data_IF_915333939024
#
_entry.id   IF_915333939024
#
_cell.length_a   1.000
_cell.length_b   1.000
_cell.length_c   1.000
_cell.angle_alpha   90.00
_cell.angle_beta   90.00
_cell.angle_gamma   90.00
#
_symmetry.space_group_name_H-M   'P 1'
#
loop_
_entity.id
_entity.type
_entity.pdbx_description
1 polymer ?
#
# COMPACT_ATOMS: atom_id res chain seq x y z
N UNK A 1 1.84 2.78 -0.86
CA UNK A 1 1.32 1.64 -1.36
C UNK A 1 2.17 1.55 -2.43
N UNK A 2 2.76 0.87 -3.10
CA UNK A 2 3.28 0.80 -4.37
C UNK A 2 2.58 0.09 -5.51
N UNK A 3 2.70 0.45 -6.98
CA UNK A 3 2.40 0.23 -8.30
C UNK A 3 2.99 -0.01 -9.18
N UNK A 4 2.97 -0.87 -10.26
CA UNK A 4 4.28 -0.73 -11.47
C UNK A 4 3.65 -0.43 -12.49
N UNK A 5 2.02 0.06 -12.32
CA UNK A 5 1.71 0.55 -13.78
C UNK A 5 0.29 1.44 -12.99
N UNK A 6 0.18 2.80 -14.06
CA UNK A 6 -1.00 3.77 -13.67
C UNK A 6 -2.44 2.97 -13.53
N UNK A 7 -2.48 2.13 -14.62
CA UNK A 7 -3.77 1.43 -14.35
C UNK A 7 -4.05 0.67 -13.13
N UNK A 8 -3.28 0.01 -12.50
CA UNK A 8 -3.12 -0.56 -11.07
C UNK A 8 -3.26 0.74 -9.91
N UNK A 9 -3.48 1.26 -10.14
CA UNK A 9 -3.24 2.99 -9.35
C UNK A 9 -4.72 3.36 -9.21
N UNK A 10 -5.44 3.03 -10.79
CA UNK A 10 -6.57 3.35 -10.38
C UNK A 10 -7.77 2.46 -9.65
N UNK A 11 -6.94 0.44 -9.87
CA UNK A 11 -7.73 -0.31 -9.64
C UNK A 11 -8.16 -0.34 -8.41
N UNK A 12 -6.22 -0.57 -7.31
CA UNK A 12 -6.27 0.02 -6.32
C UNK A 12 -6.90 1.15 -5.28
N UNK A 13 -6.80 2.29 -6.10
CA UNK A 13 -7.67 3.69 -5.19
C UNK A 13 -9.37 3.32 -5.08
N UNK A 14 -9.67 2.54 -6.70
CA UNK A 14 -10.83 1.68 -6.80
C UNK A 14 -12.13 3.46 -6.49
N UNK A 15 -12.95 3.52 -7.12
CA UNK A 15 -14.07 4.36 -7.98
C UNK A 15 -14.28 5.50 -6.25
N UNK A 16 -14.16 6.17 -6.21
CA UNK A 16 -13.90 7.22 -5.22
C UNK A 16 -13.13 7.13 -4.16
N UNK A 17 -12.11 6.12 -4.25
CA UNK A 17 -11.66 5.89 -3.01
C UNK A 17 -11.68 5.24 -2.28
N UNK A 18 -12.97 3.85 -2.64
CA UNK A 18 -13.90 3.12 -1.92
C UNK A 18 -12.85 1.88 -1.47
N UNK A 19 -11.93 1.47 -2.54
CA UNK A 19 -11.35 0.43 -2.51
C UNK A 19 -10.20 0.42 -1.75
N UNK A 20 -9.27 1.91 -1.76
CA UNK A 20 -8.03 2.02 -1.03
C UNK A 20 -8.70 2.34 0.48
N UNK A 21 -9.32 2.68 0.96
CA UNK A 21 -10.40 3.39 2.55
C UNK A 21 -10.69 1.56 2.88
N UNK A 22 -11.38 0.81 2.08
CA UNK A 22 -12.04 -0.41 3.08
C UNK A 22 -10.12 -1.28 3.49
N UNK A 23 -9.07 -1.05 2.73
CA UNK A 23 -7.89 -1.78 2.84
C UNK A 23 -7.18 -1.15 3.54
N UNK A 24 -7.34 0.00 3.64
CA UNK A 24 -6.85 1.04 5.18
C UNK A 24 -7.88 0.77 6.39
N UNK A 25 -9.00 0.60 6.51
CA UNK A 25 -9.77 -0.24 7.34
C UNK A 25 -9.55 -1.33 8.43
N UNK A 26 -9.61 -2.40 7.28
CA UNK A 26 -8.83 -3.59 7.64
C UNK A 26 -7.43 -4.08 7.99
N UNK A 27 -6.66 -2.42 7.53
CA UNK A 27 -5.58 -2.99 7.98
C UNK A 27 -5.11 -1.87 9.37
N UNK A 28 -5.77 -1.23 9.47
CA UNK A 28 -5.89 -0.41 10.61
C UNK A 28 -6.35 -1.02 11.76
N UNK A 29 -7.43 -2.03 11.38
CA UNK A 29 -7.81 -3.14 12.52
C UNK A 29 -7.25 -4.39 13.01
N UNK A 30 -6.14 -4.41 12.18
CA UNK A 30 -5.31 -5.28 12.45
C UNK A 30 -4.01 -4.48 13.23
N UNK A 31 -3.88 -3.60 12.60
CA UNK A 31 -2.82 -2.47 13.40
C UNK A 31 -2.85 -2.42 14.90
N UNK A 32 -4.02 -2.06 15.15
CA UNK A 32 -4.81 -1.45 16.43
C UNK A 32 -5.21 -2.64 17.21
N UNK A 33 -5.23 -4.06 16.93
CA UNK A 33 -5.47 -5.16 18.17
C UNK A 33 -4.02 -5.53 18.09
N UNK A 34 -3.11 -5.34 17.46
CA UNK A 34 -1.24 -5.95 17.72
C UNK A 34 -1.01 -4.65 18.70
N UNK A 35 -1.25 -3.72 18.65
CA UNK A 35 -0.65 -2.55 19.42
C UNK A 35 -1.36 -1.86 20.75
N UNK A 36 -2.37 -2.44 20.87
CA UNK A 36 -3.29 -2.20 21.90
C UNK A 36 -3.96 -0.90 22.14
N UNK A 37 -3.93 0.27 21.11
CA UNK A 37 -3.85 1.89 20.96
C UNK A 37 -4.60 2.02 19.15
N UNK A 38 -5.16 3.23 19.47
CA UNK A 38 -5.47 4.05 18.51
C UNK A 38 -4.57 4.66 17.37
N UNK A 39 -4.83 3.95 16.36
CA UNK A 39 -3.78 4.42 15.12
C UNK A 39 -4.70 5.29 14.23
N UNK A 40 -3.73 6.09 13.91
CA UNK A 40 -4.23 6.99 12.48
C UNK A 40 -3.49 6.41 11.37
N UNK A 41 -4.14 5.56 9.81
CA UNK A 41 -3.44 4.97 9.09
C UNK A 41 -3.51 5.92 8.02
N UNK A 42 -3.01 6.74 7.99
CA UNK A 42 -2.64 7.49 5.99
C UNK A 42 -2.14 6.57 4.77
N UNK A 43 -2.48 6.06 3.99
CA UNK A 43 -2.48 5.24 2.72
C UNK A 43 -1.96 6.11 1.50
N UNK A 44 -1.18 6.18 0.89
CA UNK A 44 -0.72 6.76 -0.12
C UNK A 44 -0.46 5.62 -1.36
N UNK A 45 -1.21 5.40 -2.32
CA UNK A 45 -0.71 4.98 -3.55
C UNK A 45 0.13 5.86 -5.05
N UNK A 46 1.37 4.91 -4.52
CA UNK A 46 2.19 5.89 -5.95
C UNK A 46 2.50 4.29 -6.93
N UNK A 47 3.16 5.42 -8.37
CA UNK A 47 3.64 4.49 -9.00
C UNK A 47 5.04 4.22 -9.13
N UNK A 48 5.32 3.24 -9.13
CA UNK A 48 6.83 3.04 -9.42
C UNK A 48 7.36 2.08 -10.06
N UNK A 49 7.66 2.73 -11.27
CA UNK A 49 7.61 1.38 -12.76
C UNK A 49 8.82 0.57 -12.33
N UNK A 50 8.41 -0.45 -12.70
CA UNK A 50 9.36 -1.85 -13.32
C UNK A 50 10.13 -2.45 -12.05
N UNK A 51 9.49 -1.75 -10.33
CA UNK A 51 9.91 -2.01 -9.18
C UNK A 51 10.70 -3.35 -9.20
N UNK A 52 9.75 -4.54 -9.50
CA UNK A 52 9.87 -5.59 -8.91
C UNK A 52 11.08 -6.34 -9.96
N UNK A 53 11.58 -5.59 -10.80
CA UNK A 53 13.27 -6.16 -11.44
C UNK A 53 13.81 -5.26 -11.12
N UNK A 54 13.78 -4.07 -10.14
CA UNK A 54 14.67 -3.16 -10.06
C UNK A 54 15.63 -3.79 -8.47
N UNK A 55 16.50 -4.25 -8.34
CA UNK A 55 17.74 -4.60 -7.31
C UNK A 55 17.49 -3.59 -6.32
N UNK A 56 17.50 -2.34 -6.46
CA UNK A 56 17.36 -1.32 -5.23
C UNK A 56 16.20 -0.96 -4.83
N UNK A 57 15.26 -1.33 -5.62
CA UNK A 57 13.88 -0.80 -5.35
C UNK A 57 13.10 -1.61 -4.42
N UNK A 58 13.77 -3.42 -4.47
CA UNK A 58 13.35 -4.34 -3.86
C UNK A 58 13.64 -4.13 -2.72
N UNK A 59 15.31 -4.38 -2.53
CA UNK A 59 15.54 -3.86 -1.10
C UNK A 59 15.61 -2.90 -0.23
N UNK A 60 15.15 -1.57 -0.82
CA UNK A 60 14.49 -0.28 -0.59
C UNK A 60 12.80 -1.13 0.40
N UNK A 61 12.31 -1.97 -0.14
CA UNK A 61 11.19 -2.33 -0.08
C UNK A 61 11.12 -3.78 1.11
N UNK A 62 12.21 -4.10 1.45
CA UNK A 62 12.34 -5.18 2.58
C UNK A 62 12.12 -6.59 1.94
N UNK A 63 12.02 -6.48 0.29
CA UNK A 63 12.43 -7.61 -0.16
C UNK A 63 13.86 -8.42 -0.25
N UNK A 64 13.93 -9.20 0.39
CA UNK A 64 15.05 -10.25 0.04
C UNK A 64 15.41 -10.94 -1.27
N UNK A 65 16.11 -10.49 -2.10
CA UNK A 65 16.61 -10.83 -3.27
C UNK A 65 17.70 -11.75 -2.74
#
# INVERSE_FOLDING_TARGET
VYVERGSQKGIVIGQGGRTVKALGQAARAKIETLLGQRVFLELHVKVLPRWRRHEPSLKRLGYAV
#
